data_IF_573899810560
#
_entry.id   IF_573899810560
#
_cell.length_a   1.000
_cell.length_b   1.000
_cell.length_c   1.000
_cell.angle_alpha   90.00
_cell.angle_beta   90.00
_cell.angle_gamma   90.00
#
_symmetry.space_group_name_H-M   'P 1'
#
loop_
_entity.id
_entity.type
_entity.pdbx_description
1 polymer ?
#
# COMPACT_ATOMS: atom_id res chain seq x y z
N UNK A 1 -2.18 1.71 10.51
CA UNK A 1 -2.70 0.73 9.69
C UNK A 1 -3.87 -0.12 9.42
N UNK A 2 -4.16 -0.45 8.03
CA UNK A 2 -5.56 -1.01 8.18
C UNK A 2 -4.96 -2.39 7.16
N UNK A 3 -6.66 -2.95 8.00
CA UNK A 3 -6.70 -4.56 7.21
C UNK A 3 -7.77 -4.49 6.41
N UNK A 4 -7.10 -5.12 5.29
CA UNK A 4 -7.61 -5.69 3.81
C UNK A 4 -8.63 -6.48 4.26
N UNK A 5 -9.95 -6.13 4.55
CA UNK A 5 -11.28 -6.44 5.10
C UNK A 5 -12.60 -6.87 4.07
N UNK A 6 -12.64 -5.85 3.31
CA UNK A 6 -13.60 -5.88 2.04
C UNK A 6 -12.92 -5.79 0.76
N UNK A 7 -13.38 -6.10 -0.24
CA UNK A 7 -13.24 -6.03 -2.22
C UNK A 7 -13.26 -5.08 -2.68
N UNK A 8 -14.60 -4.51 -1.99
CA UNK A 8 -14.85 -2.80 -2.84
C UNK A 8 -14.07 -1.74 -2.29
N UNK A 9 -13.30 -1.67 -1.01
CA UNK A 9 -12.16 -0.61 -0.61
C UNK A 9 -11.42 -0.82 -1.51
N UNK A 10 -10.74 -2.12 -1.50
CA UNK A 10 -9.59 -2.57 -2.65
C UNK A 10 -9.69 -2.10 -4.01
N UNK A 11 -10.80 -2.54 -4.32
CA UNK A 11 -10.84 -1.54 -5.84
C UNK A 11 -11.30 -0.60 -6.26
N UNK A 12 -11.66 0.10 -5.00
CA UNK A 12 -11.43 1.67 -5.10
C UNK A 12 -10.38 2.20 -5.07
N UNK A 13 -9.27 1.68 -4.05
CA UNK A 13 -8.27 2.42 -4.28
C UNK A 13 -7.21 1.68 -5.36
N UNK A 14 -7.09 0.69 -5.61
CA UNK A 14 -6.66 0.53 -7.39
C UNK A 14 -7.04 1.15 -8.51
N UNK A 15 -8.27 2.26 -8.46
CA UNK A 15 -8.42 2.33 -9.59
C UNK A 15 -7.89 3.96 -9.54
N UNK A 16 -7.64 4.57 -8.37
CA UNK A 16 -7.26 5.77 -8.34
C UNK A 16 -5.84 5.74 -8.20
N UNK A 17 -5.10 4.41 -7.80
CA UNK A 17 -3.69 4.19 -8.13
C UNK A 17 -3.03 4.22 -9.40
N UNK A 18 -4.15 3.75 -10.81
CA UNK A 18 -4.05 3.40 -11.78
C UNK A 18 -3.95 4.86 -12.15
N UNK A 19 -5.57 5.62 -12.17
CA UNK A 19 -5.34 6.96 -12.81
C UNK A 19 -4.23 8.32 -12.39
N UNK A 20 -3.72 7.77 -11.15
CA UNK A 20 -2.48 8.60 -10.38
C UNK A 20 -1.36 8.60 -11.06
N UNK A 21 -0.95 7.35 -11.78
CA UNK A 21 0.34 6.83 -12.26
C UNK A 21 1.44 6.47 -11.24
N UNK A 22 0.89 6.71 -9.70
CA UNK A 22 1.77 6.82 -8.50
C UNK A 22 3.10 5.64 -9.08
N UNK A 23 4.26 6.41 -8.67
CA UNK A 23 5.36 5.86 -8.90
C UNK A 23 5.55 4.92 -7.43
N UNK A 24 6.12 3.86 -7.77
CA UNK A 24 6.42 2.67 -6.93
C UNK A 24 7.84 2.60 -6.73
N UNK A 25 8.58 3.09 -5.37
CA UNK A 25 9.77 2.46 -5.83
C UNK A 25 9.79 1.32 -4.71
N UNK A 26 10.53 -0.20 -4.74
CA UNK A 26 11.26 -1.02 -3.69
C UNK A 26 12.11 -0.58 -3.00
N UNK A 27 12.27 -0.18 -1.58
CA UNK A 27 13.38 -0.19 -0.60
C UNK A 27 13.93 -1.26 0.14
N UNK A 28 13.23 -1.73 0.20
CA UNK A 28 13.38 -3.98 0.89
C UNK A 28 11.94 -4.27 0.94
N UNK A 29 11.85 -5.71 0.40
CA UNK A 29 10.94 -6.65 0.91
C UNK A 29 9.73 -6.41 2.28
N UNK A 30 8.72 -6.03 1.71
CA UNK A 30 7.84 -5.37 2.64
C UNK A 30 7.90 -3.89 2.81
N UNK A 31 8.74 -3.38 2.89
CA UNK A 31 8.64 -1.60 2.29
C UNK A 31 8.79 -0.81 0.99
N UNK A 32 7.67 -0.09 0.85
CA UNK A 32 7.99 0.51 -0.74
C UNK A 32 7.50 2.20 -0.34
N UNK A 33 8.71 3.44 -1.19
CA UNK A 33 8.18 4.49 -1.49
C UNK A 33 7.16 4.25 -2.53
N UNK A 34 5.75 5.06 -2.12
CA UNK A 34 5.35 5.79 -2.86
C UNK A 34 5.26 6.71 -3.06
N UNK A 35 5.42 7.80 -4.43
CA UNK A 35 5.44 9.25 -4.70
C UNK A 35 3.73 9.08 -4.80
N UNK A 36 3.33 10.34 -4.10
CA UNK A 36 2.24 10.92 -3.73
C UNK A 36 2.16 12.46 -4.73
N UNK A 37 0.48 12.82 -5.10
CA UNK A 37 0.21 13.73 -6.23
C UNK A 37 0.74 15.49 -5.88
N UNK A 38 1.53 15.38 -4.85
CA UNK A 38 2.18 16.76 -4.43
C UNK A 38 3.60 16.38 -4.69
N UNK A 39 3.90 15.48 -5.00
CA UNK A 39 5.61 15.14 -5.45
C UNK A 39 6.25 14.64 -4.28
N UNK A 40 5.81 14.64 -2.78
CA UNK A 40 6.15 13.85 -1.67
C UNK A 40 6.52 12.27 -1.74
N UNK A 41 7.40 11.94 -1.29
CA UNK A 41 6.90 10.08 -1.11
C UNK A 41 6.72 9.84 0.19
N UNK A 42 5.80 8.71 0.29
CA UNK A 42 5.02 8.20 1.52
C UNK A 42 6.10 6.83 1.51
N UNK A 43 6.14 6.47 2.85
CA UNK A 43 6.64 4.98 3.00
C UNK A 43 5.15 3.80 2.99
N UNK A 44 5.21 2.89 2.88
CA UNK A 44 4.34 1.95 2.67
C UNK A 44 4.78 0.71 3.43
N UNK A 45 4.51 0.24 4.25
CA UNK A 45 4.66 -1.09 4.49
C UNK A 45 3.77 -2.22 4.58
N UNK A 46 3.80 -3.41 4.12
CA UNK A 46 3.57 -4.64 4.23
C UNK A 46 3.67 -5.83 5.42
N UNK A 47 2.87 -6.40 6.02
CA UNK A 47 3.91 -7.42 7.05
C UNK A 47 2.53 -7.85 7.21
N UNK A 48 3.00 -9.12 7.81
CA UNK A 48 2.42 -10.34 8.64
C UNK A 48 2.37 -10.34 9.84
N UNK A 49 1.26 -9.61 10.44
CA UNK A 49 1.34 -9.91 11.88
C UNK A 49 1.49 -11.17 12.52
N UNK A 50 1.81 -10.90 13.91
CA UNK A 50 1.94 -11.80 14.82
C UNK A 50 0.81 -13.62 14.45
N UNK A 51 -0.31 -12.97 14.78
CA UNK A 51 -1.32 -13.64 14.50
C UNK A 51 -1.85 -14.11 13.15
N UNK A 52 -1.05 -14.00 12.40
CA UNK A 52 -0.91 -14.61 10.85
C UNK A 52 -1.83 -13.03 10.13
N UNK A 53 -2.12 -12.45 10.22
CA UNK A 53 -3.04 -11.40 9.34
C UNK A 53 -2.04 -10.32 8.96
N UNK A 54 -2.55 -10.48 7.60
CA UNK A 54 -2.03 -9.60 6.62
C UNK A 54 -2.27 -8.07 6.94
N UNK A 55 -1.44 -7.10 7.38
CA UNK A 55 -1.51 -5.47 7.20
C UNK A 55 -0.86 -4.52 6.53
N UNK A 56 -1.42 -3.81 6.07
CA UNK A 56 -0.46 -2.42 5.27
C UNK A 56 -0.53 -1.24 6.19
N UNK A 57 0.34 -0.40 5.83
CA UNK A 57 0.35 0.56 6.69
C UNK A 57 1.07 1.84 5.85
N UNK A 58 0.99 3.17 5.85
CA UNK A 58 0.91 4.19 5.24
C UNK A 58 1.05 5.35 6.10
N UNK A 59 2.40 6.20 5.68
CA UNK A 59 2.67 7.28 6.49
C UNK A 59 1.81 8.53 6.03
N UNK A 60 1.33 8.28 5.15
CA UNK A 60 0.33 9.69 4.84
C UNK A 60 -0.72 9.81 5.56
N UNK A 61 -1.57 10.71 5.83
CA UNK A 61 -2.75 11.04 6.72
C UNK A 61 -3.87 10.19 6.99
N UNK A 62 -4.34 9.46 5.54
CA UNK A 62 -5.40 8.82 5.67
C UNK A 62 -4.81 7.63 6.12
N UNK A 63 -3.58 6.94 5.92
CA UNK A 63 -3.05 5.76 6.19
C UNK A 63 -2.54 5.87 7.72
N UNK A 64 -2.41 7.17 8.60
CA UNK A 64 -2.15 7.03 10.03
C UNK A 64 -3.51 7.12 10.50
N UNK A 65 -4.39 7.86 10.39
CA UNK A 65 -6.03 7.51 10.50
C UNK A 65 -6.78 6.01 10.51
N UNK A 66 -6.09 5.18 9.68
CA UNK A 66 -6.22 3.40 9.26
C UNK A 66 -7.24 3.38 8.55
N UNK A 67 -7.35 4.88 7.19
CA UNK A 67 -8.60 4.43 6.00
C UNK A 67 -7.45 4.31 5.00
N UNK A 68 -7.80 2.85 4.19
CA UNK A 68 -7.18 2.51 3.17
C UNK A 68 -7.12 3.90 1.84
N UNK A 69 -5.57 3.80 1.65
CA UNK A 69 -5.25 5.21 0.57
C UNK A 69 -4.92 4.28 -0.68
N UNK A 70 -4.70 5.82 -1.28
CA UNK A 70 -4.12 5.46 -3.13
C UNK A 70 -2.85 4.89 -3.17
N UNK A 71 -1.77 5.21 -2.13
CA UNK A 71 -0.64 4.60 -1.51
C UNK A 71 -0.21 3.56 -1.61
N UNK A 72 -1.28 3.37 -0.40
CA UNK A 72 -1.52 1.46 0.28
C UNK A 72 -1.52 0.36 -1.17
N UNK A 73 -2.92 1.37 -1.62
CA UNK A 73 -3.10 0.33 -2.79
C UNK A 73 -2.15 0.22 -4.18
N UNK A 74 -1.48 1.03 -4.35
CA UNK A 74 -0.40 1.23 -5.62
C UNK A 74 0.49 0.13 -4.74
N UNK A 75 0.89 0.04 -3.55
CA UNK A 75 2.44 -0.92 -3.56
C UNK A 75 1.65 -2.61 -3.24
N UNK A 76 0.51 -2.46 -2.92
CA UNK A 76 -0.15 -3.44 -3.20
C UNK A 76 0.27 -4.88 -3.71
N UNK A 77 0.13 -4.50 -5.27
CA UNK A 77 0.45 -5.84 -6.51
C UNK A 77 1.75 -5.91 -6.37
N UNK A 78 2.74 -5.06 -6.48
CA UNK A 78 3.92 -4.98 -6.20
C UNK A 78 4.38 -5.95 -5.35
N UNK A 79 4.20 -5.55 -4.22
CA UNK A 79 4.33 -6.72 -3.45
C UNK A 79 3.37 -7.83 -3.31
N UNK A 80 2.72 -8.26 -3.88
CA UNK A 80 1.92 -9.65 -3.99
C UNK A 80 2.86 -10.21 -5.12
N UNK A 81 3.66 -9.93 -6.05
CA UNK A 81 3.76 -10.51 -6.95
C UNK A 81 5.26 -10.91 -6.35
N UNK A 82 6.01 -9.87 -5.49
CA UNK A 82 7.17 -10.29 -5.18
C UNK A 82 7.31 -11.40 -4.49
N UNK A 83 6.20 -11.78 -3.45
CA UNK A 83 6.48 -12.59 -2.51
C UNK A 83 5.46 -14.00 -3.24
N UNK A 84 5.41 -13.94 -3.76
CA UNK A 84 5.13 -15.21 -5.20
C UNK A 84 6.29 -15.80 -5.58
N UNK A 85 7.75 -14.59 -5.89
CA UNK A 85 8.24 -15.26 -6.48
C UNK A 85 9.40 -15.25 -5.73
N UNK A 86 9.47 -15.72 -4.20
CA UNK A 86 10.14 -15.58 -2.87
C UNK A 86 9.47 -17.11 -2.54
#
# INVERSE_FOLDING_TARGET
MFILRNREQISKAIERAKEHHTFVRVRRFGEYFVKGSAGNFYTVRCERLADGQKAVSCECVAGQFGTPCYHAAAALPLHMHMAVSH
#
